data_IF_685275705683
#
_entry.id   IF_685275705683
#
_cell.length_a   1.000
_cell.length_b   1.000
_cell.length_c   1.000
_cell.angle_alpha   90.00
_cell.angle_beta   90.00
_cell.angle_gamma   90.00
#
_symmetry.space_group_name_H-M   'P 1'
#
loop_
_entity.id
_entity.type
_entity.pdbx_description
1 polymer ?
#
# COMPACT_ATOMS: atom_id res chain seq x y z
N UNK A 1 -13.92 7.01 11.93
CA UNK A 1 -12.14 6.47 12.10
C UNK A 1 -11.58 6.95 11.70
N UNK A 2 -10.67 7.93 12.00
CA UNK A 2 -9.75 8.22 11.30
C UNK A 2 -8.48 7.27 10.61
N UNK A 3 -7.86 7.78 9.56
CA UNK A 3 -7.46 6.73 8.64
C UNK A 3 -6.16 6.31 8.94
N UNK A 4 -5.49 6.84 9.66
CA UNK A 4 -3.63 6.55 10.55
C UNK A 4 -2.80 6.63 9.20
N UNK A 5 -2.40 8.12 9.46
CA UNK A 5 -0.93 8.02 8.41
C UNK A 5 -0.04 7.41 8.77
N UNK A 6 0.07 6.45 8.12
CA UNK A 6 1.78 5.73 8.57
C UNK A 6 2.98 6.20 8.21
N UNK A 7 2.89 6.22 6.84
CA UNK A 7 3.71 6.32 5.66
C UNK A 7 3.97 7.62 4.70
N UNK A 8 4.47 8.26 4.40
CA UNK A 8 4.38 9.41 3.52
C UNK A 8 5.72 9.60 2.56
N UNK A 9 5.36 9.51 1.14
CA UNK A 9 6.82 9.88 0.16
C UNK A 9 6.33 11.07 -0.72
N UNK A 10 7.37 11.80 -1.19
CA UNK A 10 7.63 12.61 -2.00
C UNK A 10 7.68 11.96 -3.34
N UNK A 11 7.43 12.83 -4.52
CA UNK A 11 7.89 12.42 -6.25
C UNK A 11 9.10 12.98 -6.29
N UNK A 12 10.35 12.20 -7.05
CA UNK A 12 11.38 13.29 -6.74
C UNK A 12 11.59 15.09 -7.84
N UNK A 13 10.12 14.60 -8.37
CA UNK A 13 10.42 15.57 -9.27
C UNK A 13 9.12 17.19 -8.06
N UNK A 14 8.97 16.62 -6.94
CA UNK A 14 8.25 17.47 -5.92
C UNK A 14 6.94 17.58 -6.76
N UNK A 15 5.88 17.10 -7.38
CA UNK A 15 4.79 16.91 -8.02
C UNK A 15 3.45 15.99 -7.40
N UNK A 16 3.99 14.84 -6.89
CA UNK A 16 3.23 14.56 -5.84
C UNK A 16 3.34 13.72 -4.37
N UNK A 17 2.75 13.87 -3.93
CA UNK A 17 2.60 13.29 -2.33
C UNK A 17 1.79 12.35 -2.21
N UNK A 18 2.24 11.09 -1.50
CA UNK A 18 1.56 9.69 -1.55
C UNK A 18 2.02 10.08 -0.03
N UNK A 19 0.25 9.32 0.52
CA UNK A 19 0.50 9.25 2.07
C UNK A 19 -0.55 7.30 2.18
N UNK A 20 0.03 6.95 3.28
CA UNK A 20 -0.56 5.40 3.64
C UNK A 20 -1.50 5.41 4.58
N UNK A 21 -2.71 5.81 4.55
CA UNK A 21 -3.90 5.10 5.58
C UNK A 21 -3.63 3.72 5.87
N UNK A 22 -3.65 3.50 7.10
CA UNK A 22 -3.36 2.39 7.85
C UNK A 22 -4.48 1.59 7.95
N UNK A 23 -5.70 2.25 8.81
CA UNK A 23 -6.54 2.22 9.29
C UNK A 23 -7.84 1.91 7.85
N UNK A 24 -7.78 2.76 7.36
CA UNK A 24 -8.17 2.80 5.79
C UNK A 24 -8.09 2.11 4.52
N UNK A 25 -6.86 1.87 4.86
CA UNK A 25 -6.61 0.85 3.92
C UNK A 25 -6.14 0.97 2.17
N UNK A 26 -5.65 2.32 1.95
CA UNK A 26 -5.85 2.65 0.61
C UNK A 26 -4.73 3.66 0.93
N UNK A 27 -4.25 3.89 -0.34
CA UNK A 27 -2.60 5.10 -0.43
C UNK A 27 -3.21 6.02 -1.19
N UNK A 28 -3.05 7.28 -0.97
CA UNK A 28 -3.02 8.49 -1.81
C UNK A 28 -2.33 9.15 -2.66
N UNK A 29 -2.21 9.47 -3.71
CA UNK A 29 -1.40 10.61 -4.73
C UNK A 29 -1.88 11.97 -4.59
N UNK A 30 -1.32 12.90 -3.85
CA UNK A 30 -1.64 14.25 -4.02
C UNK A 30 -1.09 14.90 -5.10
N UNK A 31 -1.48 15.54 -6.28
CA UNK A 31 -0.85 16.59 -6.57
C UNK A 31 -0.55 17.73 -5.83
N UNK A 32 0.75 18.17 -5.47
CA UNK A 32 1.25 19.22 -4.87
C UNK A 32 2.01 19.99 -5.89
N UNK A 33 1.94 20.06 -7.36
CA UNK A 33 2.29 21.42 -7.69
C UNK A 33 2.60 22.79 -7.45
N UNK A 34 1.12 22.78 -6.92
CA UNK A 34 0.46 24.09 -5.61
C UNK A 34 0.73 23.66 -4.34
N UNK A 35 1.68 23.51 -3.39
CA UNK A 35 1.45 23.42 -2.16
C UNK A 35 0.70 23.56 -1.38
N UNK A 36 0.12 24.71 -1.48
CA UNK A 36 -0.80 25.11 -0.72
C UNK A 36 -2.47 25.30 -0.85
N UNK A 37 -2.41 24.20 -1.91
CA UNK A 37 -3.96 23.76 -3.12
C UNK A 37 -3.94 22.39 -3.28
N UNK A 38 -3.12 21.67 -2.16
CA UNK A 38 -3.21 20.36 -2.89
C UNK A 38 -4.24 19.58 -3.14
N UNK A 39 -4.50 18.62 -4.03
CA UNK A 39 -5.71 17.90 -5.00
C UNK A 39 -5.47 16.40 -4.84
N UNK A 40 -6.18 15.43 -4.54
CA UNK A 40 -6.68 14.18 -4.88
C UNK A 40 -6.30 13.54 -6.21
N UNK A 41 -5.18 13.14 -6.71
CA UNK A 41 -5.01 12.86 -8.25
C UNK A 41 -5.26 11.54 -8.33
N UNK A 42 -5.17 10.42 -7.29
CA UNK A 42 -4.94 8.62 -7.74
C UNK A 42 -5.15 8.58 -6.02
N UNK A 43 -6.19 7.34 -6.29
CA UNK A 43 -6.24 6.44 -4.74
C UNK A 43 -6.67 5.09 -5.40
N UNK A 44 -5.76 4.21 -4.16
CA UNK A 44 -6.27 2.68 -4.56
C UNK A 44 -6.57 1.77 -2.92
N UNK A 45 -7.14 0.98 -3.20
CA UNK A 45 -7.78 0.49 -2.19
C UNK A 45 -7.40 -0.82 -2.03
N UNK A 46 -6.90 -1.43 -1.00
CA UNK A 46 -5.62 -2.14 -0.98
C UNK A 46 -5.86 -3.01 0.57
N UNK A 47 -6.92 -3.52 0.90
CA UNK A 47 -7.00 -3.70 2.30
C UNK A 47 -7.66 -2.87 3.43
N UNK A 48 -7.09 -2.86 4.47
CA UNK A 48 -8.14 -1.96 6.00
C UNK A 48 -9.25 -2.72 6.61
N UNK A 49 -9.49 -1.54 7.19
CA UNK A 49 -10.97 -2.07 8.44
C UNK A 49 -12.03 -1.82 7.43
N UNK A 50 -11.91 -1.03 6.57
CA UNK A 50 -13.25 -0.88 5.44
C UNK A 50 -13.15 -1.85 4.63
N UNK A 51 -13.09 -2.88 4.51
CA UNK A 51 -12.46 -3.54 3.36
C UNK A 51 -14.02 -4.55 3.47
N UNK A 52 -14.60 -4.74 1.80
CA UNK A 52 -16.20 -5.53 1.78
C UNK A 52 -15.68 -6.86 2.86
N UNK A 53 -16.70 -7.27 3.35
CA UNK A 53 -16.76 -8.23 4.61
C UNK A 53 -16.17 -7.92 5.67
N UNK A 54 -15.82 -7.44 6.11
CA UNK A 54 -15.17 -6.65 7.16
C UNK A 54 -16.21 -6.35 8.52
N UNK A 55 -16.07 -5.85 9.74
CA UNK A 55 -17.22 -5.15 10.35
C UNK A 55 -17.23 -3.98 10.39
N UNK A 56 -16.39 -3.16 10.02
CA UNK A 56 -16.36 -1.45 9.98
C UNK A 56 -16.61 -0.92 7.97
N UNK A 57 -17.50 -0.07 8.28
CA UNK A 57 -18.09 0.72 7.65
C UNK A 57 -17.82 1.82 7.26
N UNK A 58 -17.85 2.98 6.16
CA UNK A 58 -17.84 4.51 6.42
C UNK A 58 -19.74 4.80 5.89
N UNK A 59 -19.67 5.66 6.45
CA UNK A 59 -21.08 6.48 6.01
C UNK A 59 -20.90 7.82 5.18
N UNK A 60 -21.37 7.69 4.71
CA UNK A 60 -21.56 8.67 3.15
C UNK A 60 -22.42 9.87 4.01
N UNK A 61 -21.97 11.23 3.56
CA UNK A 61 -23.05 12.76 3.39
C UNK A 61 -24.44 11.73 3.68
N UNK A 62 -25.23 11.23 2.62
CA UNK A 62 -26.13 10.78 2.10
C UNK A 62 -26.75 9.59 3.25
N UNK A 63 -26.02 9.58 4.28
CA UNK A 63 -26.11 8.13 5.58
C UNK A 63 -26.44 6.71 4.60
N UNK A 64 -25.51 6.69 3.72
CA UNK A 64 -25.34 5.05 3.24
C UNK A 64 -24.45 4.53 3.76
N UNK A 65 -24.30 3.39 4.47
CA UNK A 65 -23.33 2.49 4.73
C UNK A 65 -22.09 1.53 3.51
N UNK A 66 -21.25 2.31 3.01
CA UNK A 66 -20.16 1.68 2.24
C UNK A 66 -19.00 1.52 2.52
N UNK A 67 -18.44 -0.10 1.52
CA UNK A 67 -17.23 -0.92 2.36
C UNK A 67 -16.86 -0.66 0.86
N UNK A 68 -15.43 -0.86 0.59
CA UNK A 68 -14.77 -1.23 -0.59
C UNK A 68 -14.50 -2.73 -0.99
N UNK A 69 -14.30 -3.06 -2.14
CA UNK A 69 -13.73 -3.77 -2.57
C UNK A 69 -12.36 -3.67 -2.80
N UNK A 70 -11.39 -4.68 -2.30
CA UNK A 70 -9.62 -4.78 -2.43
C UNK A 70 -9.86 -6.04 -3.77
N UNK A 71 -8.95 -5.46 -4.76
CA UNK A 71 -8.45 -6.14 -5.66
C UNK A 71 -7.92 -7.59 -5.23
N UNK A 72 -8.31 -8.28 -6.27
CA UNK A 72 -7.77 -9.77 -5.88
C UNK A 72 -6.27 -10.03 -6.81
N UNK A 73 -5.10 -9.96 -5.98
CA UNK A 73 -4.10 -10.26 -6.89
C UNK A 73 -3.47 -11.51 -7.39
N UNK A 74 -3.36 -12.00 -8.32
CA UNK A 74 -2.77 -12.94 -8.35
C UNK A 74 -1.27 -12.88 -8.04
N UNK A 75 -0.93 -14.41 -6.87
CA UNK A 75 -0.03 -14.63 -6.60
C UNK A 75 1.38 -15.18 -7.96
N UNK A 76 2.42 -14.63 -7.88
CA UNK A 76 3.82 -15.07 -8.80
C UNK A 76 4.58 -15.58 -8.15
N UNK A 77 5.32 -16.47 -8.39
CA UNK A 77 6.48 -17.57 -8.25
C UNK A 77 7.74 -17.31 -8.91
N UNK A 78 8.29 -16.45 -8.55
CA UNK A 78 9.60 -15.50 -9.52
C UNK A 78 9.88 -16.32 -10.66
N UNK A 79 10.59 -15.76 -11.66
CA UNK A 79 11.54 -15.76 -12.77
C UNK A 79 11.55 -14.59 -12.79
N UNK A 80 12.49 -13.26 -12.93
CA UNK A 80 13.19 -12.01 -13.56
C UNK A 80 12.26 -11.18 -13.69
N UNK A 81 13.10 -9.83 -12.90
CA UNK A 81 12.86 -8.38 -13.15
C UNK A 81 11.70 -7.98 -12.52
N UNK A 82 12.19 -6.56 -11.21
CA UNK A 82 12.08 -5.34 -11.01
C UNK A 82 10.52 -4.75 -11.56
N UNK A 83 9.66 -4.29 -11.02
CA UNK A 83 9.17 -2.06 -10.61
C UNK A 83 8.08 -1.91 -9.29
N UNK A 84 8.42 -0.56 -9.65
CA UNK A 84 8.00 0.14 -7.89
C UNK A 84 6.80 0.09 -7.15
N UNK A 85 6.50 -0.69 -6.24
CA UNK A 85 4.95 0.05 -5.34
C UNK A 85 4.80 -0.69 -3.76
N UNK A 86 4.49 0.26 -3.39
CA UNK A 86 4.42 -0.35 -1.79
C UNK A 86 3.31 -0.53 -0.92
N UNK A 87 2.97 -1.97 -1.05
CA UNK A 87 2.35 -2.12 0.47
C UNK A 87 2.29 -3.49 1.17
N UNK A 88 2.19 -2.96 2.21
CA UNK A 88 1.97 -4.25 3.53
C UNK A 88 0.27 -4.41 3.39
N UNK A 89 0.05 -5.75 3.25
CA UNK A 89 -1.24 -6.33 3.04
C UNK A 89 -1.44 -5.68 4.55
N UNK A 90 -2.88 -5.14 4.86
CA UNK A 90 -3.30 -3.88 5.49
C UNK A 90 -3.82 -5.31 7.50
N UNK A 91 -3.33 -6.16 7.11
CA UNK A 91 -3.65 -6.88 8.10
C UNK A 91 -2.08 -7.47 8.99
N UNK A 92 -1.12 -6.90 8.30
CA UNK A 92 0.39 -7.46 8.27
C UNK A 92 1.50 -6.02 8.16
N UNK A 93 1.20 -5.17 9.44
CA UNK A 93 1.79 -4.37 9.75
C UNK A 93 3.26 -4.29 10.88
N UNK A 94 4.46 -4.12 10.67
CA UNK A 94 4.85 -4.10 11.93
C UNK A 94 5.26 -2.92 12.54
N UNK A 95 4.52 -2.29 12.67
CA UNK A 95 3.86 -0.62 13.69
C UNK A 95 4.21 -1.32 15.29
N UNK A 96 5.57 -1.95 15.57
CA UNK A 96 5.45 -2.57 17.02
C UNK A 96 4.89 -3.47 17.10
N UNK A 97 5.47 -4.64 17.30
CA UNK A 97 4.24 -5.67 17.60
C UNK A 97 3.01 -5.81 18.24
N UNK A 98 3.31 -4.89 19.33
CA UNK A 98 2.18 -4.75 20.09
C UNK A 98 1.21 -4.13 19.54
N UNK A 99 0.96 -3.44 18.48
CA UNK A 99 -0.05 -2.40 17.91
C UNK A 99 -0.79 -3.56 16.81
N UNK A 100 -0.22 -4.88 16.60
CA UNK A 100 -0.12 -5.73 16.19
C UNK A 100 -1.81 -6.95 16.89
N UNK A 101 -0.85 -6.91 17.82
CA UNK A 101 -1.56 -7.75 18.78
C UNK A 101 -2.69 -7.15 19.23
N UNK A 102 -3.43 -5.70 18.95
CA UNK A 102 -4.18 -5.09 19.15
C UNK A 102 -5.27 -4.83 17.82
N UNK A 103 -5.08 -4.51 17.14
CA UNK A 103 -5.89 -4.54 15.89
C UNK A 103 -6.01 -5.35 14.91
N UNK A 104 -5.00 -6.44 14.58
CA UNK A 104 -4.62 -7.98 13.93
C UNK A 104 -4.99 -8.92 14.93
N UNK A 105 -5.94 -9.85 14.23
CA UNK A 105 -6.44 -11.24 15.09
C UNK A 105 -4.73 -11.95 15.06
N UNK A 106 -4.94 -12.96 16.01
CA UNK A 106 -3.86 -14.21 16.26
C UNK A 106 -3.73 -14.58 15.18
N UNK A 107 -4.20 -14.63 14.24
CA UNK A 107 -4.14 -15.36 12.23
C UNK A 107 -2.94 -15.05 12.10
N UNK A 108 -2.51 -13.87 11.80
CA UNK A 108 -1.94 -13.02 11.46
C UNK A 108 -0.18 -13.30 11.90
N UNK A 109 0.40 -12.82 12.63
CA UNK A 109 1.76 -13.64 13.02
C UNK A 109 1.62 -15.09 12.26
N UNK A 110 1.03 -16.03 12.01
CA UNK A 110 1.21 -16.86 11.57
C UNK A 110 1.15 -16.67 10.01
N UNK A 111 0.95 -15.68 9.15
CA UNK A 111 0.51 -15.79 7.98
C UNK A 111 1.72 -14.98 7.12
N UNK A 112 1.87 -13.58 7.83
CA UNK A 112 3.27 -13.08 7.08
C UNK A 112 2.98 -12.02 5.78
N UNK A 113 3.61 -11.09 6.00
CA UNK A 113 3.36 -9.62 5.12
C UNK A 113 3.28 -10.31 3.43
N UNK A 114 2.77 -9.45 2.74
CA UNK A 114 3.08 -8.89 1.41
C UNK A 114 3.70 -8.29 0.79
N UNK A 115 3.82 -8.05 -0.38
CA UNK A 115 4.41 -6.80 -1.01
C UNK A 115 3.74 -6.66 -2.44
N UNK A 116 2.75 -5.17 -2.80
CA UNK A 116 2.49 -5.39 -3.93
C UNK A 116 2.86 -4.28 -4.67
N UNK A 117 2.86 -4.04 -5.61
CA UNK A 117 3.43 -2.80 -7.00
C UNK A 117 2.50 -2.30 -7.20
N UNK A 118 2.41 -0.97 -7.24
CA UNK A 118 1.55 -0.13 -7.99
C UNK A 118 2.24 0.89 -9.23
N UNK A 119 1.13 0.82 -9.89
CA UNK A 119 1.77 1.53 -11.41
C UNK A 119 0.98 3.17 -10.81
N UNK A 120 2.23 4.17 -11.05
CA UNK A 120 2.03 5.21 -11.12
C UNK A 120 2.16 6.00 -12.05
N UNK A 121 0.64 6.83 -12.43
CA UNK A 121 0.75 7.79 -13.99
C UNK A 121 1.12 9.14 -12.91
N UNK A 122 2.63 9.74 -13.43
CA UNK A 122 2.91 10.95 -13.01
C UNK A 122 3.00 12.08 -13.91
N UNK A 123 2.24 11.88 -14.87
CA UNK A 123 1.92 12.82 -15.94
C UNK A 123 0.55 13.28 -15.89
N UNK A 124 -0.59 12.44 -15.39
CA UNK A 124 -2.13 13.24 -15.13
C UNK A 124 -2.31 12.57 -13.73
N UNK A 125 -1.54 11.93 -13.38
CA UNK A 125 -1.68 11.02 -11.09
C UNK A 125 -2.98 10.33 -11.85
N UNK A 126 -2.91 9.05 -11.32
CA UNK A 126 -3.63 8.01 -11.17
C UNK A 126 -2.88 6.77 -10.48
N UNK A 127 -3.17 5.92 -9.82
CA UNK A 127 -2.66 4.74 -9.00
C UNK A 127 -3.10 3.49 -9.28
N UNK A 128 -2.28 2.24 -10.04
CA UNK A 128 -3.47 1.15 -10.02
C UNK A 128 -2.34 0.28 -9.51
N UNK A 129 -3.04 -0.87 -9.07
CA UNK A 129 -2.21 -1.81 -9.05
C UNK A 129 -2.22 -2.98 -9.67
N UNK A 130 -0.32 -2.96 -10.04
CA UNK A 130 -0.05 -4.02 -10.68
C UNK A 130 -0.59 -5.56 -10.70
N UNK A 131 -1.35 -6.35 -10.68
CA UNK A 131 -1.89 -6.99 -10.53
C UNK A 131 -1.37 -8.72 -10.70
N UNK A 132 0.14 -8.04 -11.14
CA UNK A 132 0.75 -9.05 -11.87
C UNK A 132 2.48 -9.75 -10.88
N UNK A 133 2.42 -8.33 -10.47
CA UNK A 133 3.68 -8.62 -9.61
C UNK A 133 3.05 -8.88 -7.78
N UNK A 134 3.21 -9.76 -7.21
CA UNK A 134 3.19 -9.85 -5.67
C UNK A 134 3.83 -11.08 -4.85
N UNK A 135 4.62 -10.61 -3.97
CA UNK A 135 5.79 -10.82 -2.96
C UNK A 135 4.47 -11.53 -1.65
N UNK A 136 5.06 -12.84 -1.56
CA UNK A 136 4.14 -13.40 -0.07
C UNK A 136 5.42 -13.92 0.70
N UNK A 137 5.84 -13.15 1.46
CA UNK A 137 6.39 -13.34 3.10
C UNK A 137 6.43 -14.53 4.01
N UNK A 138 4.87 -14.75 3.91
CA UNK A 138 4.27 -15.94 4.81
C UNK A 138 5.39 -17.44 4.20
N UNK A 139 5.38 -17.44 3.49
CA UNK A 139 6.06 -18.86 2.82
C UNK A 139 7.91 -18.58 2.89
N UNK A 140 8.08 -17.72 3.54
CA UNK A 140 9.94 -17.67 4.08
C UNK A 140 10.14 -19.06 4.67
N UNK A 141 11.36 -19.45 4.42
CA UNK A 141 12.27 -20.59 4.87
C UNK A 141 12.34 -20.71 6.46
N UNK A 142 12.44 -19.75 6.97
CA UNK A 142 12.67 -19.50 8.28
C UNK A 142 11.25 -18.92 9.13
N UNK A 143 9.91 -19.03 8.19
CA UNK A 143 8.72 -18.81 9.07
C UNK A 143 8.42 -17.27 8.10
N UNK A 144 7.20 -17.16 8.44
CA UNK A 144 6.13 -15.93 8.10
C UNK A 144 7.26 -14.50 8.28
N UNK A 145 7.83 -13.73 7.75
CA UNK A 145 8.14 -12.39 7.82
C UNK A 145 7.31 -11.44 7.19
N UNK A 146 7.66 -10.14 7.98
CA UNK A 146 6.92 -8.64 8.12
C UNK A 146 8.11 -7.66 7.60
N UNK A 147 8.80 -7.72 6.41
CA UNK A 147 9.51 -6.40 6.32
C UNK A 147 9.00 -5.00 6.35
N UNK A 148 9.68 -4.20 6.95
CA UNK A 148 8.84 -2.83 6.83
C UNK A 148 9.33 -1.70 5.85
N UNK A 149 10.73 -1.98 5.39
CA UNK A 149 11.60 -1.39 4.54
C UNK A 149 12.32 -1.39 3.39
N UNK A 150 12.26 -1.39 2.50
CA UNK A 150 13.12 -1.57 1.16
C UNK A 150 13.69 -0.27 1.10
N UNK A 151 15.09 -0.76 0.24
CA UNK A 151 15.75 0.63 -0.39
C UNK A 151 16.21 0.38 -1.55
N UNK A 152 16.37 1.17 -2.42
CA UNK A 152 17.00 0.87 -3.82
C UNK A 152 18.05 1.22 -4.08
N UNK A 153 19.25 0.76 -4.52
CA UNK A 153 20.35 1.24 -4.90
C UNK A 153 19.90 1.78 -6.23
N UNK A 154 20.19 3.29 -6.40
CA UNK A 154 20.40 3.77 -7.32
C UNK A 154 21.71 3.67 -8.15
N UNK A 155 21.60 2.57 -8.56
CA UNK A 155 22.78 2.41 -9.50
C UNK A 155 22.18 3.54 -10.76
N UNK A 156 23.22 4.41 -10.73
CA UNK A 156 23.21 5.28 -11.79
C UNK A 156 23.97 4.34 -13.09
N UNK A 157 22.37 3.85 -13.98
CA UNK A 157 22.94 3.72 -15.51
C UNK A 157 23.23 4.73 -15.92
N UNK A 158 24.83 4.51 -16.16
CA UNK A 158 26.08 5.15 -17.03
C UNK A 158 25.17 5.29 -18.27
N UNK A 159 25.53 6.53 -19.64
CA UNK A 159 25.16 6.40 -20.90
C UNK A 159 26.30 4.83 -21.35
N UNK A 160 25.49 3.91 -21.58
CA UNK A 160 25.79 2.74 -22.43
C UNK A 160 26.16 2.87 -24.18
N UNK A 161 27.91 3.48 -24.09
CA UNK A 161 28.64 3.99 -25.42
C UNK A 161 28.78 2.31 -26.04
#
# INVERSE_FOLDING_TARGET
MPGLITDFVISLDDRYHYLVHWLHGDIRQYNIEDPAKPFLAGQVWVGGLLQKGGDVVYVTDDSQEEQYNVPQVKRWTADDSVELGWQEDIRDNSLLSRWNERFSSDDLVKKGSHMLQIDVDTQEGGLAINTSFFVDFGTEPDGPASPMRMRWDIQARGPHL
#
